data_IF_098355404669
#
_entry.id   IF_098355404669
#
_cell.length_a   1.000
_cell.length_b   1.000
_cell.length_c   1.000
_cell.angle_alpha   90.00
_cell.angle_beta   90.00
_cell.angle_gamma   90.00
#
_symmetry.space_group_name_H-M   'P 1'
#
loop_
_entity.id
_entity.type
_entity.pdbx_description
1 polymer ?
#
# COMPACT_ATOMS: atom_id res chain seq x y z
N UNK A 1 11.59 -20.99 23.08
CA UNK A 1 10.12 -20.64 23.14
C UNK A 1 9.90 -19.98 22.02
N UNK A 2 8.33 -20.37 21.16
CA UNK A 2 8.25 -19.88 20.00
C UNK A 2 6.90 -18.98 20.88
N UNK A 3 7.15 -17.89 20.79
CA UNK A 3 5.97 -16.77 21.13
C UNK A 3 4.90 -16.86 19.86
N UNK A 4 4.13 -17.41 20.77
CA UNK A 4 2.79 -17.09 19.89
C UNK A 4 2.38 -15.90 19.26
N UNK A 5 2.60 -15.07 18.63
CA UNK A 5 2.13 -13.96 18.03
C UNK A 5 0.62 -14.29 17.89
N UNK A 6 -0.42 -13.14 18.61
CA UNK A 6 -1.65 -12.92 18.51
C UNK A 6 -2.15 -12.71 17.01
N UNK A 7 -3.02 -12.82 16.42
CA UNK A 7 -3.60 -12.22 15.45
C UNK A 7 -3.74 -10.81 15.68
N UNK A 8 -3.15 -9.82 14.26
CA UNK A 8 -3.79 -8.67 14.99
C UNK A 8 -4.53 -7.56 13.65
N UNK A 9 -5.33 -7.16 14.25
CA UNK A 9 -6.15 -6.24 13.06
C UNK A 9 -5.19 -5.08 12.20
N UNK A 10 -5.43 -4.97 11.03
CA UNK A 10 -4.35 -4.23 10.07
C UNK A 10 -5.04 -4.23 8.59
N UNK A 11 -4.52 -2.88 8.01
CA UNK A 11 -4.83 -2.73 6.72
C UNK A 11 -4.46 -3.29 5.60
N UNK A 12 -4.86 -3.97 4.27
CA UNK A 12 -4.52 -4.61 3.66
C UNK A 12 -4.49 -4.00 2.14
N UNK A 13 -3.55 -3.87 1.33
CA UNK A 13 -3.83 -3.57 0.52
C UNK A 13 -3.41 -4.00 -1.10
N UNK A 14 -3.39 -3.36 -2.30
CA UNK A 14 -3.19 -4.25 -3.41
C UNK A 14 -1.96 -2.88 -3.98
N UNK A 15 -0.63 -3.25 -4.40
CA UNK A 15 0.01 -2.73 -5.27
C UNK A 15 -0.94 -2.11 -6.68
N UNK A 16 -1.12 -1.30 -7.26
CA UNK A 16 -1.20 -0.88 -9.05
C UNK A 16 -0.61 -1.27 -9.67
N UNK A 17 -1.17 -2.03 -10.77
CA UNK A 17 -0.38 -3.13 -11.96
C UNK A 17 -0.03 -1.80 -12.09
N UNK A 18 -0.08 -0.70 -12.65
CA UNK A 18 0.50 0.43 -13.24
C UNK A 18 0.21 1.34 -12.91
N UNK A 19 1.37 2.22 -13.04
CA UNK A 19 2.19 3.46 -12.57
C UNK A 19 2.24 4.47 -13.57
N UNK A 20 1.65 5.91 -13.52
CA UNK A 20 2.76 7.13 -13.81
C UNK A 20 4.19 7.37 -13.46
N UNK A 21 5.11 7.53 -13.93
CA UNK A 21 6.08 7.89 -14.24
C UNK A 21 7.04 8.64 -15.10
N UNK A 22 8.13 9.23 -14.34
CA UNK A 22 8.56 9.83 -15.24
C UNK A 22 7.97 11.65 -15.51
N UNK A 23 9.11 12.81 -16.18
CA UNK A 23 8.47 14.00 -16.07
C UNK A 23 6.59 13.74 -16.49
N UNK A 24 6.54 14.87 -15.76
CA UNK A 24 5.23 14.78 -15.96
C UNK A 24 4.13 13.62 -15.91
N UNK A 25 4.45 12.28 -15.32
CA UNK A 25 3.76 11.54 -15.29
C UNK A 25 3.18 10.67 -16.96
N UNK A 26 3.90 10.86 -17.73
CA UNK A 26 4.41 10.54 -19.34
C UNK A 26 4.79 9.05 -19.56
N UNK A 27 5.47 8.46 -18.72
CA UNK A 27 5.59 7.06 -18.42
C UNK A 27 4.80 5.90 -18.02
N UNK A 28 4.46 4.83 -18.33
CA UNK A 28 3.78 4.04 -17.58
C UNK A 28 4.64 2.71 -16.97
N UNK A 29 4.82 2.94 -15.74
CA UNK A 29 5.60 1.50 -15.13
C UNK A 29 4.79 0.31 -14.68
N UNK A 30 4.72 -0.76 -14.27
CA UNK A 30 4.70 -1.95 -13.42
C UNK A 30 4.66 -1.58 -12.13
N UNK A 31 3.98 -1.85 -11.37
CA UNK A 31 4.41 -2.23 -9.81
C UNK A 31 5.09 -1.13 -8.83
N UNK A 32 5.60 -1.42 -8.48
CA UNK A 32 7.20 -0.61 -7.87
C UNK A 32 8.59 -0.90 -8.21
N UNK A 33 9.60 -0.29 -7.46
CA UNK A 33 10.54 -1.15 -7.42
C UNK A 33 10.50 -2.03 -6.86
N UNK A 34 10.11 -2.09 -5.47
CA UNK A 34 10.17 -3.24 -4.68
C UNK A 34 8.68 -4.28 -4.44
N UNK A 35 8.13 -3.49 -5.12
CA UNK A 35 6.42 -4.91 -5.56
C UNK A 35 6.13 -5.11 -6.61
N UNK A 36 5.53 -6.63 -7.16
CA UNK A 36 5.33 -6.32 -8.54
C UNK A 36 3.71 -5.55 -8.66
N UNK A 37 3.38 -5.17 -10.06
CA UNK A 37 2.36 -5.09 -10.31
C UNK A 37 1.12 -5.95 -9.55
N UNK A 38 -0.33 -5.36 -8.36
CA UNK A 38 -1.43 -6.70 -7.88
C UNK A 38 -0.89 -7.54 -6.64
N UNK A 39 0.51 -7.03 -6.53
CA UNK A 39 1.30 -7.32 -5.18
C UNK A 39 0.36 -7.13 -3.91
N UNK A 40 -0.11 -8.07 -2.89
CA UNK A 40 -1.12 -8.15 -1.80
C UNK A 40 0.37 -7.01 -0.61
N UNK A 41 -0.49 -6.28 0.25
CA UNK A 41 0.85 -5.86 1.20
C UNK A 41 -0.18 -5.10 2.55
N UNK A 42 0.39 -5.70 3.78
CA UNK A 42 -0.10 -5.06 4.93
C UNK A 42 0.39 -3.94 5.38
N UNK A 43 -0.51 -2.99 5.65
CA UNK A 43 0.33 -1.71 6.08
C UNK A 43 0.57 -1.51 7.69
N UNK A 44 1.85 -1.20 7.97
CA UNK A 44 2.20 -1.52 9.18
C UNK A 44 2.56 0.06 9.85
N UNK A 45 2.68 0.99 9.10
CA UNK A 45 2.40 2.26 9.93
C UNK A 45 2.32 3.29 8.93
N UNK A 46 2.28 4.61 8.93
CA UNK A 46 1.82 5.91 8.27
C UNK A 46 2.85 6.62 9.34
N UNK A 47 3.24 7.96 8.00
CA UNK A 47 3.97 9.23 8.71
C UNK A 47 2.97 10.20 8.40
N UNK A 48 2.20 10.48 9.93
CA UNK A 48 1.17 11.26 9.57
C UNK A 48 1.25 12.48 9.67
N UNK A 49 2.86 13.27 10.41
CA UNK A 49 2.92 13.97 9.38
C UNK A 49 3.46 14.47 8.69
N UNK A 50 3.66 13.57 7.56
CA UNK A 50 3.39 13.72 5.72
C UNK A 50 2.27 13.58 5.17
N UNK A 51 1.23 13.95 6.48
CA UNK A 51 -0.27 13.47 5.35
C UNK A 51 -0.59 11.88 5.27
N UNK A 52 -0.13 11.07 5.30
CA UNK A 52 -0.31 10.01 5.31
C UNK A 52 0.20 9.58 3.63
N UNK A 53 1.35 10.29 3.58
CA UNK A 53 1.98 10.31 1.71
C UNK A 53 2.61 9.26 1.48
N UNK A 54 3.33 8.20 2.77
CA UNK A 54 3.93 7.38 2.64
C UNK A 54 3.47 6.47 3.85
N UNK A 55 3.76 4.93 3.23
CA UNK A 55 2.95 3.91 4.59
C UNK A 55 4.26 3.25 4.50
N UNK A 56 4.36 2.71 5.62
CA UNK A 56 5.26 1.59 6.02
C UNK A 56 4.70 0.30 5.29
N UNK A 57 5.17 -0.55 4.65
CA UNK A 57 4.47 -1.97 4.16
C UNK A 57 5.10 -3.17 4.08
N UNK A 58 4.52 -4.03 4.36
CA UNK A 58 4.64 -5.63 4.34
C UNK A 58 4.20 -6.36 3.21
N UNK A 59 4.97 -7.00 2.41
CA UNK A 59 4.54 -7.45 1.11
C UNK A 59 6.02 -8.33 0.83
N UNK A 60 5.41 -9.27 -0.65
CA UNK A 60 6.45 -10.41 -1.20
C UNK A 60 6.96 -9.38 -1.94
N UNK A 61 8.57 -9.49 -2.19
CA UNK A 61 9.54 -8.37 -2.87
C UNK A 61 9.22 -9.13 -4.32
N UNK A 62 9.50 -8.25 -5.00
CA UNK A 62 9.27 -8.65 -6.49
C UNK A 62 9.92 -9.52 -7.18
N UNK A 63 11.29 -9.18 -6.46
CA UNK A 63 12.86 -10.52 -7.31
C UNK A 63 12.95 -11.55 -6.41
N UNK A 64 12.60 -11.32 -5.30
CA UNK A 64 13.21 -12.64 -4.33
C UNK A 64 11.72 -13.68 -3.69
N UNK A 65 10.87 -12.85 -3.80
CA UNK A 65 9.55 -13.76 -3.08
C UNK A 65 9.18 -13.61 -1.82
N UNK A 66 10.59 -13.25 -1.31
CA UNK A 66 10.46 -12.60 0.45
C UNK A 66 9.49 -12.26 1.05
N UNK A 67 9.46 -11.96 2.11
CA UNK A 67 9.07 -10.91 3.20
C UNK A 67 9.69 -9.74 3.30
N UNK A 68 9.42 -8.82 2.84
CA UNK A 68 10.08 -7.21 2.92
C UNK A 68 9.18 -6.21 3.33
N UNK A 69 9.82 -5.13 4.34
CA UNK A 69 9.47 -4.41 4.97
C UNK A 69 10.11 -3.07 4.10
N UNK A 70 9.24 -1.99 3.46
CA UNK A 70 9.89 -1.10 3.22
C UNK A 70 8.48 -0.08 2.88
N UNK A 71 9.07 1.58 2.84
CA UNK A 71 7.89 2.44 2.89
C UNK A 71 7.47 2.84 1.74
N UNK A 72 5.85 2.68 0.94
CA UNK A 72 5.65 2.69 0.32
C UNK A 72 4.17 4.12 -0.03
N UNK A 73 4.70 4.83 -1.36
CA UNK A 73 3.94 5.93 -1.41
C UNK A 73 2.13 5.14 -1.83
N UNK A 74 1.39 6.08 -1.10
CA UNK A 74 0.10 5.90 -0.67
C UNK A 74 -0.49 6.11 -2.54
N UNK A 75 -0.06 6.53 -3.04
CA UNK A 75 -0.87 6.83 -4.26
C UNK A 75 -0.77 5.26 -5.52
N UNK A 76 0.26 4.67 -4.83
CA UNK A 76 0.94 3.21 -5.75
C UNK A 76 0.12 2.02 -5.22
N UNK A 77 -0.87 2.26 -4.26
CA UNK A 77 -1.15 1.15 -3.48
C UNK A 77 -3.68 1.29 -3.61
N UNK A 78 -4.06 0.43 -3.30
CA UNK A 78 -5.63 0.41 -3.63
C UNK A 78 -5.98 -0.53 -3.29
N UNK A 79 -7.50 -0.42 -3.01
CA UNK A 79 -8.26 -1.85 -2.88
C UNK A 79 -8.17 -1.57 -1.28
N UNK A 80 -8.01 -0.73 -0.35
CA UNK A 80 -7.63 -0.50 1.20
C UNK A 80 -8.63 -1.47 2.36
N UNK A 81 -8.25 -2.39 3.11
CA UNK A 81 -9.56 -3.09 3.55
C UNK A 81 -9.00 -3.31 4.81
N UNK A 82 -10.10 -3.34 5.84
CA UNK A 82 -9.73 -4.47 7.35
C UNK A 82 -9.02 -5.76 6.98
N UNK A 83 -8.57 -6.10 7.89
CA UNK A 83 -7.88 -7.72 7.40
C UNK A 83 -7.43 -8.00 8.72
N UNK A 84 -7.91 -9.41 9.61
CA UNK A 84 -7.19 -9.86 10.60
C UNK A 84 -6.02 -10.49 9.70
N UNK A 85 -4.77 -10.39 10.42
CA UNK A 85 -3.75 -11.19 9.98
C UNK A 85 -2.92 -11.95 10.97
N UNK A 86 -2.87 -13.12 10.51
CA UNK A 86 -2.36 -14.34 11.40
C UNK A 86 -0.87 -14.95 10.80
N UNK A 87 -0.62 -14.32 9.24
CA UNK A 87 0.47 -14.72 9.20
C UNK A 87 1.70 -14.62 9.88
N UNK A 88 2.70 -15.91 10.51
CA UNK A 88 3.47 -15.29 11.41
C UNK A 88 4.69 -14.38 11.15
N UNK A 89 5.39 -14.54 9.84
CA UNK A 89 6.58 -13.57 9.45
C UNK A 89 5.89 -12.47 9.06
N UNK A 90 4.61 -12.45 9.12
CA UNK A 90 4.40 -10.47 8.91
C UNK A 90 3.80 -9.90 10.17
N UNK A 91 3.08 -11.14 11.25
CA UNK A 91 2.85 -10.58 12.61
C UNK A 91 3.91 -9.93 13.16
N UNK A 92 5.59 -10.89 12.92
CA UNK A 92 7.18 -10.67 13.38
C UNK A 92 7.60 -8.83 13.06
N UNK A 93 7.15 -9.07 11.39
CA UNK A 93 8.05 -7.72 11.06
C UNK A 93 6.74 -6.60 11.29
N UNK A 94 5.16 -6.76 11.45
CA UNK A 94 4.37 -5.90 11.86
C UNK A 94 5.30 -5.18 13.73
N UNK A 95 4.89 -6.47 14.40
CA UNK A 95 5.55 -5.79 15.73
C UNK A 95 6.56 -5.03 15.95
N UNK A 96 7.64 -5.53 14.99
CA UNK A 96 9.18 -4.55 14.60
C UNK A 96 8.60 -2.94 14.33
N UNK A 97 8.16 -2.76 13.09
CA UNK A 97 7.69 -1.74 12.64
C UNK A 97 6.63 -0.53 13.21
N UNK A 98 5.33 -1.05 14.05
CA UNK A 98 4.08 -0.53 14.02
C UNK A 98 4.20 0.36 15.29
N UNK A 99 4.04 1.54 15.45
CA UNK A 99 4.12 2.30 16.53
C UNK A 99 2.93 2.32 16.82
N UNK A 100 1.95 2.55 16.26
CA UNK A 100 0.32 2.77 16.68
C UNK A 100 -0.08 1.68 16.37
N UNK A 101 -0.66 0.27 16.95
CA UNK A 101 -1.60 -0.99 15.98
C UNK A 101 -2.89 -0.70 16.34
N UNK A 102 -3.52 -1.22 14.78
CA UNK A 102 -4.72 -0.97 14.85
C UNK A 102 -5.28 -2.44 16.07
N UNK A 103 -6.14 -2.07 16.92
CA UNK A 103 -6.33 -2.99 17.85
C UNK A 103 -8.13 -3.34 17.42
N UNK A 104 -8.76 -2.91 16.58
CA UNK A 104 -10.26 -3.50 16.26
C UNK A 104 -10.19 -3.30 15.38
N UNK A 105 -11.36 -3.85 14.58
CA UNK A 105 -12.09 -4.32 13.30
C UNK A 105 -12.17 -2.92 12.78
N UNK A 106 -13.08 -2.47 13.36
CA UNK A 106 -13.54 -0.91 13.26
C UNK A 106 -12.71 -0.11 13.12
N UNK A 107 -11.53 0.12 13.85
CA UNK A 107 -10.36 1.24 13.68
C UNK A 107 -9.80 0.84 12.43
N UNK A 108 -9.53 -0.70 12.10
CA UNK A 108 -8.95 -0.97 10.57
C UNK A 108 -10.28 -0.60 9.34
N UNK A 109 -11.27 -0.78 9.70
CA UNK A 109 -12.13 -0.12 8.56
C UNK A 109 -12.19 1.79 8.46
N UNK A 110 -12.45 2.25 9.34
CA UNK A 110 -11.87 3.36 9.58
C UNK A 110 -10.88 3.82 8.66
N UNK A 111 -9.88 3.76 9.09
CA UNK A 111 -8.43 3.52 8.37
C UNK A 111 -8.26 3.03 7.30
N UNK A 112 -8.60 2.03 6.83
CA UNK A 112 -8.79 1.91 5.32
C UNK A 112 -9.38 2.60 4.77
N UNK A 113 -10.63 3.37 4.93
CA UNK A 113 -11.39 4.23 4.22
C UNK A 113 -10.52 5.44 4.27
N UNK A 114 -10.05 5.91 4.78
CA UNK A 114 -8.92 7.47 4.82
C UNK A 114 -8.10 6.81 4.15
N UNK A 115 -7.23 5.48 3.61
CA UNK A 115 -6.23 5.28 3.29
C UNK A 115 -6.67 5.34 1.88
N UNK A 116 -7.76 4.93 1.37
CA UNK A 116 -8.03 5.07 0.24
C UNK A 116 -8.19 5.98 -0.41
N UNK A 117 -8.84 7.34 0.35
CA UNK A 117 -9.38 8.58 -0.08
C UNK A 117 -8.18 9.15 -0.23
N UNK A 118 -6.92 9.13 0.56
CA UNK A 118 -5.85 9.76 0.19
C UNK A 118 -4.93 9.17 -1.20
N UNK A 119 -4.98 7.99 -0.85
CA UNK A 119 -4.49 7.34 -2.50
C UNK A 119 -5.50 7.69 -3.77
N UNK A 120 -6.31 7.95 -3.52
CA UNK A 120 -6.93 8.49 -4.49
C UNK A 120 -6.32 10.30 -5.24
N UNK A 121 -6.80 10.55 -3.79
CA UNK A 121 -6.41 12.53 -3.96
C UNK A 121 -5.22 11.95 -4.06
N UNK A 122 -4.16 11.62 -3.98
CA UNK A 122 -2.56 11.61 -4.48
C UNK A 122 -2.45 11.07 -5.85
N UNK A 123 -3.14 10.17 -6.10
CA UNK A 123 -2.71 9.48 -7.63
C UNK A 123 -3.34 10.81 -8.72
N UNK A 124 -4.60 11.51 -8.13
CA UNK A 124 -4.92 12.86 -9.25
C UNK A 124 -4.34 13.98 -9.21
N UNK A 125 -3.49 13.86 -8.18
CA UNK A 125 -2.95 15.11 -8.19
C UNK A 125 -1.26 15.29 -8.10
N UNK A 126 -0.17 13.73 -8.29
CA UNK A 126 1.10 13.90 -8.32
C UNK A 126 1.89 14.19 -9.43
N UNK A 127 0.72 14.04 -10.35
CA UNK A 127 1.57 14.16 -11.76
C UNK A 127 0.68 15.47 -12.24
N UNK A 128 1.68 16.79 -12.80
CA UNK A 128 0.74 17.28 -13.07
C UNK A 128 0.72 17.40 -14.83
N UNK A 129 0.82 16.38 -15.28
CA UNK A 129 0.64 16.60 -17.09
C UNK A 129 -0.50 15.97 -16.72
N UNK A 130 -1.10 15.29 -18.94
CA UNK A 130 -1.85 15.01 -18.74
C UNK A 130 -1.90 13.76 -18.78
N UNK A 131 -3.45 12.45 -19.18
CA UNK A 131 -2.94 11.18 -18.69
C UNK A 131 -2.25 11.09 -20.27
N UNK A 132 -1.03 9.97 -20.59
CA UNK A 132 -0.71 9.39 -22.07
C UNK A 132 -1.67 8.90 -22.58
N UNK A 133 -1.85 8.95 -23.90
CA UNK A 133 -3.15 8.23 -24.68
C UNK A 133 -2.63 6.98 -25.62
N UNK A 134 -2.24 5.89 -24.85
CA UNK A 134 -3.34 5.31 -24.30
C UNK A 134 -2.63 5.11 -22.79
N UNK A 135 -3.87 5.67 -22.25
CA UNK A 135 -3.53 4.97 -20.23
C UNK A 135 -3.69 4.16 -19.65
N UNK A 136 -2.36 3.54 -18.96
CA UNK A 136 -3.00 1.98 -18.41
C UNK A 136 -2.92 2.26 -16.75
N UNK A 137 -2.71 3.84 -15.93
CA UNK A 137 -2.43 3.91 -14.98
C UNK A 137 -4.02 3.31 -14.56
N UNK A 138 -3.57 3.33 -12.75
CA UNK A 138 -5.16 2.50 -12.04
C UNK A 138 -6.16 3.15 -12.40
N UNK A 139 -6.12 4.85 -12.60
CA UNK A 139 -7.17 5.58 -12.36
C UNK A 139 -8.13 5.24 -13.97
N UNK A 140 -7.14 4.90 -14.86
CA UNK A 140 -7.99 4.98 -16.46
C UNK A 140 -8.54 3.68 -16.36
N UNK A 141 -7.60 2.60 -15.49
CA UNK A 141 -8.19 1.11 -15.37
C UNK A 141 -9.86 1.07 -14.86
N UNK A 142 -9.42 1.73 -13.69
CA UNK A 142 -10.71 1.71 -12.97
C UNK A 142 -11.73 2.51 -13.42
N UNK A 143 -11.89 3.18 -14.32
CA UNK A 143 -12.85 3.98 -15.35
C UNK A 143 -13.63 3.31 -16.08
N UNK A 144 -12.71 2.52 -17.12
CA UNK A 144 -13.51 1.54 -17.79
C UNK A 144 -13.99 0.27 -17.59
#
# INVERSE_FOLDING_TARGET
MSEELEPVWAVAANVVLWRRYGDLGQELRPGTKAYRGGAKVFVASAYVGMGHEQLTTIGRGRHTGRWITIDTATRHLHGFRAKLLYTPAVLRRYAQVTWWPVRTEEEAVEYAALLERIAVEQRASYHGGPHPDPCLCHECLSRG
#
